data_IF_460841659924
#
_entry.id   IF_460841659924
#
_cell.length_a   1.000
_cell.length_b   1.000
_cell.length_c   1.000
_cell.angle_alpha   90.00
_cell.angle_beta   90.00
_cell.angle_gamma   90.00
#
_symmetry.space_group_name_H-M   'P 1'
#
loop_
_entity.id
_entity.type
_entity.pdbx_description
1 polymer ?
#
# COMPACT_ATOMS: atom_id res chain seq x y z
N UNK A 1 8.85 0.78 -21.46
CA UNK A 1 9.02 0.30 -20.17
C UNK A 1 9.54 -1.00 -20.41
N UNK A 2 10.65 -1.57 -18.97
CA UNK A 2 11.13 -3.18 -19.62
C UNK A 2 10.84 -2.99 -17.59
N UNK A 3 11.30 -4.15 -17.29
CA UNK A 3 10.55 -5.09 -16.14
C UNK A 3 12.40 -5.68 -15.59
N UNK A 4 12.90 -5.42 -14.41
CA UNK A 4 14.00 -5.70 -14.14
C UNK A 4 13.88 -6.49 -12.51
N UNK A 5 14.15 -8.01 -12.19
CA UNK A 5 14.04 -8.54 -11.18
C UNK A 5 14.97 -8.23 -10.21
N UNK A 6 14.29 -7.98 -8.91
CA UNK A 6 15.47 -7.30 -7.64
C UNK A 6 15.11 -8.73 -6.90
N UNK A 7 16.19 -8.75 -6.07
CA UNK A 7 16.24 -9.75 -4.41
C UNK A 7 16.67 -8.87 -3.33
N UNK A 8 15.71 -8.56 -2.77
CA UNK A 8 15.76 -7.13 -1.49
C UNK A 8 15.96 -8.32 -0.46
N UNK A 9 17.57 -7.88 0.23
CA UNK A 9 17.63 -8.33 1.71
C UNK A 9 16.96 -7.65 2.29
N UNK A 10 16.10 -8.82 3.90
CA UNK A 10 15.80 -8.21 5.15
C UNK A 10 15.68 -9.12 6.03
N UNK A 11 16.65 -8.53 6.89
CA UNK A 11 17.49 -9.33 8.16
C UNK A 11 18.34 -10.00 7.55
N UNK A 12 18.03 -11.61 7.50
CA UNK A 12 18.31 -12.84 7.52
C UNK A 12 18.18 -13.69 5.73
N UNK A 13 16.84 -12.78 5.56
CA UNK A 13 16.25 -13.50 4.77
C UNK A 13 16.06 -12.44 2.95
N UNK A 14 14.97 -12.77 2.85
CA UNK A 14 15.46 -11.58 0.87
C UNK A 14 13.81 -11.91 0.56
N UNK A 15 13.48 -11.13 -0.10
CA UNK A 15 12.24 -11.27 -0.78
C UNK A 15 12.24 -10.99 -2.38
N UNK A 16 11.60 -11.04 -2.98
CA UNK A 16 11.58 -10.80 -4.46
C UNK A 16 10.78 -9.42 -4.97
N UNK A 17 11.55 -8.72 -5.89
CA UNK A 17 10.51 -7.40 -6.28
C UNK A 17 10.69 -7.44 -7.78
N UNK A 18 9.97 -6.76 -8.65
CA UNK A 18 10.26 -6.10 -9.61
C UNK A 18 10.06 -4.94 -10.07
N UNK A 19 10.97 -3.94 -10.39
CA UNK A 19 10.82 -2.67 -11.01
C UNK A 19 10.46 -2.72 -12.63
N UNK A 20 10.05 -2.04 -12.85
CA UNK A 20 8.87 -1.46 -13.77
C UNK A 20 9.79 -0.03 -14.30
N UNK A 21 10.37 -0.04 -15.37
CA UNK A 21 11.29 1.00 -15.50
C UNK A 21 11.13 2.07 -16.56
N UNK A 22 10.81 3.54 -17.12
CA UNK A 22 10.58 4.20 -18.11
C UNK A 22 11.72 4.17 -18.55
N UNK A 23 11.92 4.79 -19.48
CA UNK A 23 13.35 5.00 -20.19
C UNK A 23 14.39 6.28 -19.82
N UNK A 24 13.42 7.19 -19.08
CA UNK A 24 13.48 8.45 -18.21
C UNK A 24 12.49 8.53 -17.28
N UNK A 25 12.93 9.53 -16.30
CA UNK A 25 12.24 9.80 -15.06
C UNK A 25 12.63 9.36 -13.69
N UNK A 26 11.91 10.34 -12.93
CA UNK A 26 12.23 10.79 -11.45
C UNK A 26 11.13 10.11 -10.44
N UNK A 27 9.95 10.21 -10.26
CA UNK A 27 9.02 9.74 -9.52
C UNK A 27 9.20 8.09 -9.18
N UNK A 28 9.24 8.04 -7.59
CA UNK A 28 9.37 6.22 -7.35
C UNK A 28 8.46 5.68 -6.65
N UNK A 29 7.89 4.40 -7.82
CA UNK A 29 6.40 4.64 -6.71
C UNK A 29 6.50 3.00 -6.05
N UNK A 30 6.37 2.84 -5.04
CA UNK A 30 6.40 1.38 -4.59
C UNK A 30 4.53 0.96 -4.29
N UNK A 31 4.70 -0.55 -4.98
CA UNK A 31 3.23 -0.99 -4.72
C UNK A 31 3.46 -2.28 -3.26
N UNK A 32 2.38 -2.11 -2.30
CA UNK A 32 2.05 -3.22 -1.12
C UNK A 32 0.97 -3.74 -1.21
N UNK A 33 0.94 -5.31 -1.41
CA UNK A 33 0.29 -6.45 -1.99
C UNK A 33 -0.93 -6.62 -0.81
N UNK A 34 -2.46 -6.58 -0.82
CA UNK A 34 -3.07 -7.33 0.41
C UNK A 34 -2.48 -8.63 0.55
N UNK A 35 -2.85 -9.21 1.67
CA UNK A 35 -2.59 -10.31 2.16
C UNK A 35 -3.59 -11.41 1.22
N UNK A 36 -2.82 -12.66 1.39
CA UNK A 36 -2.51 -13.79 0.08
C UNK A 36 -2.80 -13.67 -1.26
N UNK A 37 -2.03 -11.95 -1.55
CA UNK A 37 -1.89 -11.17 -3.04
C UNK A 37 -0.32 -11.65 -3.26
N UNK A 38 0.65 -11.35 -4.54
CA UNK A 38 1.54 -10.97 -4.88
C UNK A 38 1.56 -9.57 -5.50
N UNK A 39 3.27 -9.66 -5.84
CA UNK A 39 3.46 -8.60 -6.25
C UNK A 39 2.80 -8.42 -8.21
N UNK A 40 2.20 -9.58 -8.51
CA UNK A 40 1.46 -9.84 -10.01
C UNK A 40 0.00 -9.36 -9.84
N UNK A 41 -0.23 -8.92 -8.84
CA UNK A 41 -1.70 -8.15 -8.66
C UNK A 41 -1.33 -6.58 -9.44
N UNK A 42 -0.74 -5.90 -8.58
CA UNK A 42 -0.13 -4.54 -9.01
C UNK A 42 0.84 -4.43 -10.39
N UNK A 43 1.28 -5.52 -10.81
CA UNK A 43 2.51 -5.22 -12.01
C UNK A 43 2.24 -4.51 -13.61
N UNK A 44 0.09 -4.91 -13.54
CA UNK A 44 -0.26 -4.36 -14.74
C UNK A 44 0.01 -2.91 -14.52
N UNK A 45 -0.66 -2.37 -13.59
CA UNK A 45 -0.52 -0.99 -13.16
C UNK A 45 0.74 -0.45 -13.29
N UNK A 46 1.70 -1.19 -12.16
CA UNK A 46 3.11 -0.43 -12.39
C UNK A 46 3.75 0.05 -13.47
N UNK A 47 3.09 -1.08 -14.90
CA UNK A 47 4.08 -0.85 -15.84
C UNK A 47 3.17 0.17 -16.61
N UNK A 48 1.66 0.20 -16.25
CA UNK A 48 0.83 1.46 -16.55
C UNK A 48 1.36 2.57 -16.53
N UNK A 49 1.85 3.07 -15.02
CA UNK A 49 2.33 4.09 -14.30
C UNK A 49 3.70 4.67 -14.69
N UNK A 50 4.50 3.17 -15.14
CA UNK A 50 5.61 3.68 -15.50
C UNK A 50 6.00 4.33 -16.74
N UNK A 51 4.98 4.36 -17.36
CA UNK A 51 4.40 5.04 -19.23
C UNK A 51 4.76 6.61 -18.95
N UNK A 52 4.04 7.13 -17.58
CA UNK A 52 4.01 8.56 -17.15
C UNK A 52 5.26 8.92 -16.56
N UNK A 53 6.25 8.10 -16.76
CA UNK A 53 8.11 8.78 -16.16
C UNK A 53 8.19 8.89 -15.25
N UNK A 54 7.88 7.29 -14.56
CA UNK A 54 7.91 6.51 -12.77
C UNK A 54 8.74 5.36 -12.90
N UNK A 55 9.54 5.37 -12.08
CA UNK A 55 10.16 3.91 -11.46
C UNK A 55 9.08 3.58 -10.36
N UNK A 56 8.81 1.80 -10.92
CA UNK A 56 7.77 1.69 -9.77
C UNK A 56 8.25 0.05 -9.45
N UNK A 57 8.22 -0.02 -8.62
CA UNK A 57 8.67 -0.88 -7.72
C UNK A 57 7.44 -2.17 -7.16
N UNK A 58 7.41 -3.37 -7.49
CA UNK A 58 6.00 -4.41 -7.16
C UNK A 58 7.35 -5.20 -6.50
N UNK A 59 6.77 -5.82 -5.13
CA UNK A 59 7.72 -7.24 -4.39
C UNK A 59 6.67 -7.96 -3.77
N UNK A 60 7.17 -9.27 -3.21
CA UNK A 60 6.08 -9.80 -2.25
C UNK A 60 6.80 -9.69 -1.35
N UNK A 61 5.45 -9.90 -0.70
CA UNK A 61 6.05 -9.51 1.34
C UNK A 61 6.25 -11.17 1.56
N UNK A 62 7.32 -11.22 2.82
CA UNK A 62 7.51 -12.20 2.95
C UNK A 62 6.26 -12.80 3.57
N UNK A 63 6.02 -14.43 3.74
CA UNK A 63 4.41 -15.12 3.58
C UNK A 63 3.95 -15.36 2.60
N UNK A 64 4.19 -14.97 1.34
CA UNK A 64 3.57 -14.47 0.14
C UNK A 64 4.46 -15.13 -0.98
N UNK A 65 3.80 -15.47 -1.97
CA UNK A 65 4.54 -16.45 -3.14
C UNK A 65 5.57 -17.71 -2.91
N UNK A 66 7.00 -16.75 -3.16
CA UNK A 66 7.72 -18.02 -2.91
C UNK A 66 8.16 -18.06 -1.37
N UNK A 67 7.73 -17.23 -0.56
CA UNK A 67 7.80 -17.98 1.06
C UNK A 67 6.25 -18.14 1.48
N UNK A 68 5.67 -18.42 1.22
CA UNK A 68 4.23 -18.80 1.20
C UNK A 68 4.27 -19.45 2.80
N UNK A 69 4.86 -21.02 2.56
CA UNK A 69 4.97 -21.58 3.98
C UNK A 69 5.36 -20.44 5.27
N UNK A 70 6.10 -19.73 4.87
CA UNK A 70 5.79 -18.72 6.08
C UNK A 70 4.98 -18.05 6.71
N UNK A 71 3.83 -17.82 5.97
CA UNK A 71 2.67 -17.22 5.99
C UNK A 71 1.91 -17.30 7.46
N UNK A 72 1.77 -18.44 7.66
CA UNK A 72 1.13 -18.47 9.42
C UNK A 72 2.14 -18.37 10.54
N UNK A 73 3.33 -17.54 10.15
CA UNK A 73 4.12 -17.40 11.19
C UNK A 73 4.72 -16.18 11.29
N UNK A 74 4.28 -14.97 10.16
CA UNK A 74 5.24 -14.06 9.86
C UNK A 74 4.02 -12.81 10.45
N UNK A 75 4.41 -11.53 10.80
CA UNK A 75 4.23 -10.60 12.13
C UNK A 75 3.91 -9.73 11.09
N UNK A 76 3.21 -8.70 11.36
CA UNK A 76 2.59 -7.01 10.59
C UNK A 76 4.04 -6.48 10.74
N UNK A 77 5.15 -6.70 11.87
CA UNK A 77 6.54 -6.02 12.39
C UNK A 77 7.23 -6.24 11.30
N UNK A 78 7.69 -7.62 11.14
CA UNK A 78 8.53 -8.47 10.11
C UNK A 78 7.73 -7.73 8.54
N UNK A 79 6.34 -7.67 8.32
CA UNK A 79 6.11 -7.38 6.71
C UNK A 79 6.60 -5.59 6.57
N UNK A 80 6.63 -4.88 7.71
CA UNK A 80 7.10 -3.55 7.88
C UNK A 80 8.63 -3.41 7.55
N UNK A 81 9.14 -4.13 7.96
CA UNK A 81 10.73 -4.20 7.59
C UNK A 81 10.55 -4.75 6.00
N UNK A 82 10.02 -5.46 5.71
CA UNK A 82 10.07 -5.90 4.11
C UNK A 82 9.63 -4.96 3.30
N UNK A 83 8.57 -4.13 3.72
CA UNK A 83 8.23 -2.90 3.21
C UNK A 83 9.19 -1.67 3.02
N UNK A 84 9.85 -1.61 4.02
CA UNK A 84 10.97 -0.45 4.23
C UNK A 84 12.06 -0.81 3.79
N UNK A 85 12.79 -2.35 3.34
CA UNK A 85 13.76 -2.63 2.45
C UNK A 85 13.46 -2.73 1.34
N UNK A 86 12.16 -2.46 0.53
CA UNK A 86 11.78 -2.28 -0.79
C UNK A 86 12.13 -0.87 -0.74
N UNK A 87 11.24 0.12 -0.29
CA UNK A 87 11.63 1.53 -0.54
C UNK A 87 12.81 2.01 0.06
N UNK A 88 13.69 1.45 0.52
CA UNK A 88 15.43 1.65 0.60
C UNK A 88 15.62 1.27 -1.06
N UNK A 89 15.56 0.01 -1.36
CA UNK A 89 16.16 -0.29 -2.63
C UNK A 89 15.01 0.41 -3.83
N UNK A 90 13.77 0.86 -3.88
CA UNK A 90 13.46 1.88 -4.72
C UNK A 90 13.49 3.24 -4.70
N UNK A 91 14.10 3.92 -3.29
CA UNK A 91 15.03 5.50 -3.11
C UNK A 91 16.15 5.27 -3.50
N UNK A 92 17.10 4.00 -3.54
CA UNK A 92 18.41 4.24 -3.84
C UNK A 92 18.48 3.40 -5.87
N UNK A 93 17.46 3.87 -6.37
CA UNK A 93 17.91 2.92 -7.58
C UNK A 93 18.13 4.68 -8.52
N UNK A 94 19.12 4.51 -9.59
CA UNK A 94 19.62 5.81 -10.07
C UNK A 94 18.45 6.70 -10.60
N UNK A 95 17.62 6.23 -11.16
CA UNK A 95 16.87 6.96 -11.86
C UNK A 95 15.90 7.80 -11.01
N UNK A 96 15.86 7.29 -9.40
CA UNK A 96 14.62 7.81 -8.50
C UNK A 96 15.25 9.15 -8.19
N UNK A 97 14.09 10.44 -8.11
CA UNK A 97 14.09 11.16 -7.17
C UNK A 97 13.08 10.96 -5.78
N UNK A 98 14.20 11.02 -4.60
CA UNK A 98 14.16 10.62 -3.63
C UNK A 98 13.07 11.67 -3.07
N UNK A 99 12.73 12.76 -3.32
CA UNK A 99 11.25 13.52 -2.81
C UNK A 99 10.65 13.46 -3.38
N UNK A 100 10.48 12.54 -4.32
CA UNK A 100 9.21 12.55 -5.61
C UNK A 100 8.77 10.71 -4.93
N UNK A 101 8.43 10.65 -3.90
CA UNK A 101 8.43 9.11 -3.28
C UNK A 101 6.45 8.67 -3.47
N UNK A 102 6.16 7.88 -3.83
CA UNK A 102 4.66 7.41 -3.78
C UNK A 102 4.42 6.40 -3.53
N UNK A 103 3.76 5.68 -2.12
CA UNK A 103 3.74 4.38 -1.94
C UNK A 103 1.65 3.87 -2.20
N UNK A 104 1.42 2.82 -2.65
CA UNK A 104 0.47 2.26 -3.00
C UNK A 104 0.11 0.78 -2.36
N UNK A 105 -0.73 0.93 -1.90
CA UNK A 105 -1.15 -0.08 -0.66
C UNK A 105 -2.61 -0.37 -0.83
N UNK A 106 -2.64 -1.89 -0.80
CA UNK A 106 -4.14 -2.45 -1.14
C UNK A 106 -4.24 -3.66 0.62
N UNK A 107 -5.54 -3.20 1.16
CA UNK A 107 -5.92 -3.73 1.76
C UNK A 107 -4.53 -3.66 3.25
N UNK A 108 -4.08 -5.23 3.33
CA UNK A 108 -2.89 -4.94 4.53
C UNK A 108 -1.67 -4.80 3.87
N UNK A 109 -1.27 -4.76 2.90
CA UNK A 109 -0.26 -3.58 2.31
C UNK A 109 -1.19 -2.28 2.77
N UNK A 110 -1.87 -1.33 2.53
CA UNK A 110 -2.25 -0.59 2.66
C UNK A 110 -2.13 0.17 3.94
N UNK A 111 -2.04 -0.84 5.40
CA UNK A 111 -2.08 -0.65 6.92
C UNK A 111 -0.26 -0.32 6.63
N UNK A 112 0.05 -1.51 5.74
CA UNK A 112 2.06 -1.22 6.15
C UNK A 112 1.94 -0.20 5.36
N UNK A 113 1.84 0.73 4.53
CA UNK A 113 1.99 1.79 4.10
C UNK A 113 2.00 2.97 4.20
N UNK A 114 0.50 2.74 5.26
CA UNK A 114 0.65 3.91 6.24
C UNK A 114 1.01 3.90 6.86
N UNK A 115 1.83 3.29 7.86
CA UNK A 115 3.21 2.88 9.10
C UNK A 115 3.92 2.90 8.51
N UNK A 116 4.49 3.20 7.17
CA UNK A 116 6.07 3.22 6.49
C UNK A 116 6.00 4.68 6.39
N UNK A 117 4.67 5.53 6.32
CA UNK A 117 5.88 7.05 6.04
C UNK A 117 5.80 8.16 7.43
N UNK A 118 5.72 7.25 8.68
CA UNK A 118 6.20 7.10 9.75
C UNK A 118 8.18 6.72 9.95
N UNK A 119 8.51 6.49 8.65
CA UNK A 119 9.48 5.89 8.81
C UNK A 119 10.80 6.44 7.70
N UNK A 120 10.08 6.39 6.44
CA UNK A 120 10.28 7.18 5.60
C UNK A 120 9.62 8.36 4.66
N UNK A 121 10.43 9.27 4.20
CA UNK A 121 9.79 10.27 3.12
C UNK A 121 8.84 10.13 2.44
N UNK A 122 7.69 10.21 2.46
CA UNK A 122 6.27 9.74 1.35
C UNK A 122 5.82 10.84 1.11
N UNK A 123 5.16 11.51 -0.97
CA UNK A 123 5.17 12.20 -0.80
C UNK A 123 3.82 11.80 -1.27
N UNK A 124 3.14 11.06 -1.78
CA UNK A 124 1.82 10.39 -2.76
C UNK A 124 2.18 9.31 -1.99
N UNK A 125 0.34 9.30 -1.16
CA UNK A 125 0.00 7.41 -0.59
C UNK A 125 -1.70 7.47 -0.58
N UNK A 126 -1.75 6.55 -2.14
CA UNK A 126 -2.89 5.81 -2.64
C UNK A 126 -3.36 4.63 -1.25
N UNK A 127 -4.40 4.33 -1.06
CA UNK A 127 -4.69 3.36 0.23
C UNK A 127 -5.79 2.95 -0.29
N UNK A 128 -5.96 1.19 -0.70
CA UNK A 128 -7.17 0.94 -1.19
C UNK A 128 -7.65 0.34 -0.47
N UNK A 129 -8.71 0.03 0.22
CA UNK A 129 -9.54 -0.52 1.16
C UNK A 129 -8.62 -0.80 2.22
N UNK A 130 -7.96 0.08 2.90
CA UNK A 130 -6.78 -0.04 3.93
C UNK A 130 -7.49 -0.64 5.53
N UNK A 131 -6.60 -1.86 5.58
CA UNK A 131 -7.40 -2.88 6.65
C UNK A 131 -6.77 -2.09 8.11
N UNK A 132 -7.53 -2.72 8.84
CA UNK A 132 -6.96 -2.05 10.24
C UNK A 132 -6.71 -2.97 11.43
N UNK A 133 -5.81 -3.11 12.13
CA UNK A 133 -5.39 -4.25 13.63
C UNK A 133 -5.44 -3.18 14.48
N UNK A 134 -5.36 -4.25 15.63
CA UNK A 134 -4.95 -3.58 16.92
C UNK A 134 -3.42 -3.49 17.30
N UNK A 135 -3.10 -2.09 17.97
CA UNK A 135 -1.51 -2.67 18.22
C UNK A 135 -1.23 -3.52 18.80
N UNK A 136 -1.73 -4.51 19.71
CA UNK A 136 -1.10 -5.55 20.09
C UNK A 136 -1.06 -6.85 19.22
N UNK A 137 -1.45 -6.70 18.13
CA UNK A 137 -1.24 -7.97 16.73
C UNK A 137 -0.46 -7.66 16.55
N UNK A 138 0.68 -6.46 16.98
CA UNK A 138 1.64 -5.90 15.64
C UNK A 138 3.05 -6.96 15.84
N UNK A 139 3.21 -7.86 17.10
CA UNK A 139 4.16 -8.86 16.99
C UNK A 139 3.00 -10.48 16.81
N UNK A 140 2.04 -10.29 16.80
CA UNK A 140 1.07 -11.44 16.58
C UNK A 140 0.98 -12.02 14.81
N UNK A 141 1.78 -12.93 14.25
CA UNK A 141 1.75 -13.85 13.38
C UNK A 141 0.18 -13.89 13.43
N UNK A 142 -0.10 -12.92 11.64
CA UNK A 142 -1.63 -12.89 11.42
C UNK A 142 -2.34 -14.20 11.43
N UNK A 143 -2.07 -15.32 11.30
CA UNK A 143 -2.65 -16.46 11.22
C UNK A 143 -3.31 -17.00 12.99
N UNK A 144 -3.06 -16.12 13.52
CA UNK A 144 -3.40 -16.06 14.84
C UNK A 144 -4.86 -15.08 15.49
N UNK A 145 -4.57 -14.43 14.56
CA UNK A 145 -5.58 -13.65 15.25
C UNK A 145 -7.01 -13.78 15.07
N UNK A 146 -7.83 -13.47 16.30
CA UNK A 146 -9.35 -14.02 16.11
C UNK A 146 -10.17 -13.02 15.24
N UNK A 147 -11.15 -13.85 14.06
CA UNK A 147 -11.90 -13.13 13.25
C UNK A 147 -12.86 -12.10 13.39
N UNK A 148 -13.40 -12.53 14.67
CA UNK A 148 -14.81 -12.00 15.47
C UNK A 148 -14.11 -10.85 16.21
N UNK A 149 -13.14 -10.56 16.93
CA UNK A 149 -12.25 -9.70 17.41
C UNK A 149 -12.19 -8.67 16.56
N UNK A 150 -11.33 -9.00 15.25
CA UNK A 150 -11.06 -8.56 13.91
C UNK A 150 -11.89 -7.23 13.34
N UNK A 151 -13.19 -8.00 12.93
CA UNK A 151 -14.27 -7.90 12.48
C UNK A 151 -14.84 -6.83 13.64
N UNK A 152 -15.06 -6.79 14.92
CA UNK A 152 -15.80 -6.47 15.53
C UNK A 152 -14.77 -4.73 15.50
N UNK A 153 -13.44 -5.39 15.92
CA UNK A 153 -12.40 -3.83 15.65
C UNK A 153 -12.83 -2.58 14.58
N UNK A 154 -12.89 -3.40 13.43
CA UNK A 154 -12.94 -2.75 12.26
C UNK A 154 -14.34 -1.84 12.33
N UNK A 155 -15.66 -2.10 12.47
CA UNK A 155 -16.91 -1.96 12.47
C UNK A 155 -16.43 -0.60 13.96
N UNK A 156 -16.15 -0.17 14.39
CA UNK A 156 -15.33 0.69 15.51
C UNK A 156 -14.72 1.77 15.13
N UNK A 157 -15.99 3.08 15.87
CA UNK A 157 -14.66 4.45 15.77
C UNK A 157 -13.39 4.18 16.64
N UNK A 158 -12.34 4.21 15.83
CA UNK A 158 -10.99 4.34 16.59
C UNK A 158 -10.25 5.61 16.13
N UNK A 159 -9.31 6.20 17.64
CA UNK A 159 -9.08 7.64 17.49
C UNK A 159 -7.63 7.50 17.30
N UNK A 160 -6.92 8.06 16.27
CA UNK A 160 -5.93 8.09 15.44
C UNK A 160 -5.05 8.00 17.14
N UNK A 161 -5.14 8.26 18.08
CA UNK A 161 -4.58 8.02 19.57
C UNK A 161 -4.03 6.93 19.97
N UNK A 162 -5.16 6.07 19.54
CA UNK A 162 -5.46 4.46 20.37
C UNK A 162 -4.98 3.18 19.19
N UNK A 163 -4.39 3.94 17.72
CA UNK A 163 -3.73 2.98 16.51
C UNK A 163 -2.73 3.68 15.65
N UNK A 164 -1.75 2.38 15.59
CA UNK A 164 -0.45 3.49 15.03
C UNK A 164 -0.51 3.96 13.83
N UNK A 165 -2.02 2.95 12.60
CA UNK A 165 -1.70 3.49 11.49
C UNK A 165 -2.18 4.88 11.35
N UNK A 166 -3.42 5.24 12.33
CA UNK A 166 -4.42 6.00 12.27
C UNK A 166 -3.42 7.05 12.49
N UNK A 167 -2.54 6.86 14.11
CA UNK A 167 -1.47 8.03 14.34
C UNK A 167 -0.72 8.62 13.12
N UNK A 168 -0.26 7.69 12.20
CA UNK A 168 0.62 7.35 11.32
C UNK A 168 0.03 9.08 9.72
N UNK A 169 -1.30 8.35 9.76
CA UNK A 169 -2.72 9.51 8.66
C UNK A 169 -2.45 10.49 9.63
N UNK A 170 -2.29 10.91 10.93
CA UNK A 170 -2.76 12.04 11.36
C UNK A 170 -1.86 13.18 11.40
N UNK A 171 -0.80 12.59 11.19
CA UNK A 171 0.77 13.53 10.99
C UNK A 171 1.52 13.21 9.39
N UNK A 172 0.84 12.65 8.53
CA UNK A 172 1.23 12.45 7.18
C UNK A 172 0.40 13.87 6.47
N UNK A 173 1.98 14.65 5.72
CA UNK A 173 1.64 16.14 5.38
C UNK A 173 1.53 16.00 3.67
N UNK A 174 1.52 14.96 3.29
CA UNK A 174 1.33 14.88 1.44
C UNK A 174 0.13 14.68 0.90
N UNK A 175 -0.05 14.71 -0.19
CA UNK A 175 -1.22 14.38 -1.07
C UNK A 175 -2.10 12.65 -1.11
N UNK A 176 -2.53 12.62 -0.51
CA UNK A 176 -3.79 11.45 -0.20
C UNK A 176 -4.53 10.58 -1.19
N UNK A 177 -4.53 9.39 -1.39
CA UNK A 177 -5.67 8.65 -2.55
C UNK A 177 -6.67 7.84 -1.43
N UNK A 178 -7.53 7.76 -0.78
CA UNK A 178 -8.27 6.65 -0.24
C UNK A 178 -9.37 5.85 -1.15
N UNK A 179 -9.12 4.76 -1.14
CA UNK A 179 -10.17 4.37 -2.15
C UNK A 179 -10.42 3.46 -1.08
N UNK A 180 -12.46 2.71 -1.77
CA UNK A 180 -12.99 2.24 -0.74
C UNK A 180 -13.55 1.24 -2.07
N UNK A 181 -14.01 -0.19 -1.88
CA UNK A 181 -15.03 -1.02 -2.34
C UNK A 181 -16.73 -0.71 -1.91
N UNK A 182 -17.60 -0.60 -2.99
CA UNK A 182 -19.09 -0.44 -2.07
C UNK A 182 -19.75 -1.38 -1.40
N UNK A 183 -18.62 -2.92 -1.74
CA UNK A 183 -19.06 -4.25 -1.41
C UNK A 183 -18.29 -4.74 -0.53
N UNK A 184 -17.79 -4.11 0.32
CA UNK A 184 -16.44 -4.89 0.70
C UNK A 184 -17.03 -5.52 2.26
N UNK A 185 -16.83 -6.93 2.60
CA UNK A 185 -17.18 -7.49 3.38
C UNK A 185 -16.26 -7.54 4.01
N UNK A 186 -14.86 -7.70 4.60
CA UNK A 186 -13.50 -7.32 4.57
C UNK A 186 -13.11 -6.38 5.46
N UNK A 187 -13.09 -5.12 4.79
CA UNK A 187 -12.70 -4.03 5.46
C UNK A 187 -14.12 -2.67 5.14
N UNK A 188 -14.53 -2.81 6.72
CA UNK A 188 -16.21 -2.31 6.38
C UNK A 188 -16.21 -0.47 6.13
N UNK A 189 -16.81 0.13 5.92
CA UNK A 189 -17.01 1.62 5.88
C UNK A 189 -16.54 2.32 6.98
N UNK A 190 -16.80 2.07 8.14
CA UNK A 190 -16.26 1.98 9.53
C UNK A 190 -15.00 2.64 9.27
N UNK A 191 -13.84 1.24 9.12
CA UNK A 191 -12.81 1.41 8.95
C UNK A 191 -12.56 2.27 7.67
N UNK A 192 -12.66 2.75 6.86
CA UNK A 192 -12.23 3.52 5.78
C UNK A 192 -12.70 4.83 6.43
N UNK A 193 -13.79 5.19 6.95
CA UNK A 193 -14.02 6.47 7.50
C UNK A 193 -13.16 6.85 8.86
N UNK A 194 -12.82 5.71 9.52
CA UNK A 194 -11.18 5.72 10.43
C UNK A 194 -10.41 6.31 9.98
N UNK A 195 -9.73 6.04 9.06
CA UNK A 195 -8.48 6.67 8.27
C UNK A 195 -9.11 8.00 7.34
N UNK A 196 -9.77 8.30 6.75
CA UNK A 196 -10.14 9.29 6.04
C UNK A 196 -10.00 10.78 6.88
N UNK A 197 -11.08 10.35 8.16
CA UNK A 197 -11.03 11.46 9.40
C UNK A 197 -9.75 11.57 10.26
N UNK A 198 -8.86 10.68 9.78
CA UNK A 198 -7.41 10.58 10.57
C UNK A 198 -6.35 11.65 9.80
N UNK A 199 -6.87 11.90 8.40
CA UNK A 199 -5.67 12.74 7.54
C UNK A 199 -6.12 14.12 8.23
N UNK A 200 -5.28 14.25 9.06
CA UNK A 200 -6.05 15.89 9.93
C UNK A 200 -5.06 16.96 9.02
N UNK A 201 -3.62 16.31 8.50
CA UNK A 201 -2.57 17.12 8.26
C UNK A 201 -2.75 17.31 6.71
N UNK A 202 -3.12 16.12 6.62
CA UNK A 202 -2.62 16.01 4.65
C UNK A 202 -3.28 17.39 4.16
N UNK A 203 -1.83 17.14 2.71
CA UNK A 203 -2.12 18.54 2.21
C UNK A 203 -3.09 18.45 1.09
N UNK A 204 -3.43 17.17 0.43
CA UNK A 204 -4.83 16.57 0.00
C UNK A 204 -5.28 15.56 0.12
N UNK A 205 -6.56 15.13 0.50
CA UNK A 205 -7.38 14.12 0.09
C UNK A 205 -8.15 13.93 -0.78
N UNK A 206 -7.70 12.93 -1.34
CA UNK A 206 -9.03 12.60 -2.44
C UNK A 206 -9.59 11.31 -2.15
N UNK A 207 -11.22 11.12 -2.19
CA UNK A 207 -11.65 9.86 -1.70
C UNK A 207 -12.66 9.56 -2.64
N UNK A 208 -12.81 8.22 -3.09
CA UNK A 208 -13.43 7.76 -3.78
C UNK A 208 -14.02 6.23 -3.57
N UNK A 209 -14.65 6.54 -4.33
CA UNK A 209 -16.00 4.70 -3.77
C UNK A 209 -16.17 3.91 -4.98
N UNK A 210 -15.59 2.88 -5.16
CA UNK A 210 -15.44 2.57 -6.65
C UNK A 210 -17.29 1.41 -6.98
N UNK A 211 -18.23 1.49 -7.51
CA UNK A 211 -19.18 1.24 -7.79
C UNK A 211 -19.05 -0.26 -7.87
N UNK A 212 -20.09 -1.17 -7.14
CA UNK A 212 -20.04 -2.70 -7.56
C UNK A 212 -19.09 -3.36 -7.36
N UNK A 213 -17.97 -2.74 -6.94
CA UNK A 213 -16.62 -3.36 -6.34
C UNK A 213 -16.60 -4.10 -5.63
N UNK A 214 -15.95 -5.45 -5.15
CA UNK A 214 -15.90 -5.84 -3.98
C UNK A 214 -14.55 -6.29 -3.09
N UNK A 215 -14.02 -6.37 -1.87
CA UNK A 215 -13.04 -6.43 -1.57
C UNK A 215 -11.99 -6.79 -2.43
N UNK A 216 -11.96 -7.69 -3.20
CA UNK A 216 -10.73 -8.51 -4.72
C UNK A 216 -10.74 -7.90 -6.23
N UNK A 217 -12.10 -7.19 -6.29
CA UNK A 217 -11.96 -6.32 -7.34
C UNK A 217 -12.63 -7.45 -8.60
N UNK A 218 -13.21 -8.31 -8.00
CA UNK A 218 -13.19 -9.86 -8.72
C UNK A 218 -14.12 -9.57 -10.18
N UNK A 219 -14.37 -8.66 -10.55
CA UNK A 219 -15.25 -8.03 -11.52
C UNK A 219 -14.44 -7.43 -12.40
N UNK A 220 -14.12 -7.37 -13.87
CA UNK A 220 -13.41 -6.93 -14.53
C UNK A 220 -13.64 -5.31 -14.68
N UNK A 221 -14.62 -4.82 -14.44
CA UNK A 221 -15.15 -3.63 -14.87
C UNK A 221 -14.59 -2.51 -13.18
N UNK A 222 -14.86 -3.18 -12.21
CA UNK A 222 -14.13 -2.42 -10.58
C UNK A 222 -12.59 -2.72 -11.09
N UNK A 223 -11.86 -3.62 -11.70
CA UNK A 223 -9.94 -3.99 -11.98
C UNK A 223 -10.38 -2.65 -12.52
N UNK A 224 -10.71 -2.45 -13.72
CA UNK A 224 -10.30 -1.25 -14.91
C UNK A 224 -11.03 -0.09 -14.25
N UNK A 225 -11.94 0.27 -13.21
CA UNK A 225 -12.21 1.39 -12.61
C UNK A 225 -11.38 1.64 -11.72
N UNK A 226 -10.68 0.58 -10.79
CA UNK A 226 -9.38 1.24 -10.25
C UNK A 226 -8.17 1.76 -10.78
N UNK A 227 -7.75 0.67 -11.39
CA UNK A 227 -6.62 1.09 -12.23
C UNK A 227 -6.77 2.39 -13.03
N UNK A 228 -7.93 3.05 -13.76
CA UNK A 228 -7.78 4.06 -14.61
C UNK A 228 -7.76 5.43 -13.42
N UNK A 229 -8.98 5.03 -12.26
CA UNK A 229 -8.46 5.92 -11.08
C UNK A 229 -7.26 6.54 -10.90
N UNK A 230 -6.08 4.81 -10.67
CA UNK A 230 -4.85 4.96 -9.88
C UNK A 230 -4.24 5.30 -10.42
N UNK A 231 -4.17 5.52 -11.90
CA UNK A 231 -3.20 6.05 -12.93
C UNK A 231 -3.73 7.26 -13.44
N UNK A 232 -4.50 8.03 -13.23
CA UNK A 232 -5.33 9.31 -13.52
C UNK A 232 -4.75 9.77 -11.95
N UNK A 233 -4.90 9.98 -11.09
CA UNK A 233 -4.21 10.18 -9.88
C UNK A 233 -2.95 10.51 -9.85
N UNK A 234 -1.83 9.48 -9.84
CA UNK A 234 -0.77 9.11 -9.89
C UNK A 234 -0.12 10.23 -11.47
N UNK A 235 -0.78 10.37 -12.51
CA UNK A 235 -1.00 11.03 -13.63
C UNK A 235 -0.56 13.30 -13.04
N UNK A 236 -1.64 13.23 -12.22
CA UNK A 236 -1.89 14.37 -11.76
C UNK A 236 -1.08 14.85 -10.71
N UNK A 237 -0.54 14.04 -9.99
CA UNK A 237 0.06 14.01 -8.96
C UNK A 237 1.85 14.42 -9.16
N UNK A 238 2.64 13.33 -10.50
CA UNK A 238 3.64 14.12 -11.21
C UNK A 238 3.62 14.77 -12.01
N UNK A 239 2.58 15.40 -12.94
CA UNK A 239 2.38 16.68 -14.07
C UNK A 239 2.68 18.32 -12.43
N UNK A 240 1.78 17.72 -11.08
CA UNK A 240 2.09 19.16 -10.43
C UNK A 240 3.46 18.93 -10.00
N UNK A 241 4.34 17.85 -10.05
CA UNK A 241 5.52 17.79 -9.22
C UNK A 241 6.79 18.57 -10.41
N UNK A 242 6.21 18.73 -11.44
CA UNK A 242 7.40 19.37 -12.55
C UNK A 242 7.26 21.00 -12.56
#
# INVERSE_FOLDING_TARGET
VHCESICIGVDDDHVDGTFAVPRTGVPGILFLHGWTGSQQSDLKRAREIATLGCVCLTFDLRGHAATEAMRMQVTPRQNLHDAVAAYDALANHPMVDKSAMAIVGSSYGAYLATILTSFRPVRWLSLRVPALYRDEHWVLAKGQLDRMDLTSYRNSEISPEDNRALAACARFQGDVLAVESEFDDLVPHTTIANYVAAFRQAHSLTYRVIAGADHALSEKAARDAYSALLVGWIREMVLGAR
#
